data_IF_534346570696
#
_entry.id   IF_534346570696
#
_cell.length_a   1.000
_cell.length_b   1.000
_cell.length_c   1.000
_cell.angle_alpha   90.00
_cell.angle_beta   90.00
_cell.angle_gamma   90.00
#
_symmetry.space_group_name_H-M   'P 1'
#
loop_
_entity.id
_entity.type
_entity.pdbx_description
1 polymer ?
#
# COMPACT_ATOMS: atom_id res chain seq x y z
N UNK A 1 20.92 43.87 48.03
CA UNK A 1 19.42 43.09 47.60
C UNK A 1 19.14 42.30 46.60
N UNK A 2 18.86 40.83 47.56
CA UNK A 2 18.92 39.90 46.85
C UNK A 2 17.93 39.60 45.97
N UNK A 3 17.87 39.30 45.24
CA UNK A 3 16.56 38.91 43.67
C UNK A 3 16.69 37.33 43.62
N UNK A 4 15.79 37.06 44.50
CA UNK A 4 15.03 35.28 44.52
C UNK A 4 14.43 34.90 43.31
N UNK A 5 14.95 33.86 41.99
CA UNK A 5 13.95 33.85 41.56
C UNK A 5 13.41 32.16 41.77
N UNK A 6 12.27 32.33 41.83
CA UNK A 6 11.76 30.73 41.75
C UNK A 6 10.95 30.68 40.58
N UNK A 7 11.17 30.09 39.70
CA UNK A 7 10.85 29.66 38.47
C UNK A 7 10.53 27.99 38.14
N UNK A 8 9.47 26.92 38.24
CA UNK A 8 9.20 25.77 38.09
C UNK A 8 9.19 25.39 36.98
N UNK A 9 10.27 23.92 36.46
CA UNK A 9 10.33 23.36 35.30
C UNK A 9 10.12 22.03 35.63
N UNK A 10 9.14 21.45 35.13
CA UNK A 10 8.58 20.07 35.37
C UNK A 10 9.18 19.64 34.04
N UNK A 11 10.31 19.19 33.90
CA UNK A 11 10.52 18.05 32.32
C UNK A 11 9.72 16.60 32.93
N UNK A 12 9.02 16.18 32.11
CA UNK A 12 8.43 14.57 32.15
C UNK A 12 9.38 14.26 31.24
N UNK A 13 10.12 12.92 32.01
CA UNK A 13 11.01 12.18 30.89
C UNK A 13 10.05 10.65 31.05
N UNK A 14 8.55 10.56 29.75
CA UNK A 14 8.05 10.20 29.22
C UNK A 14 9.22 9.58 27.94
N UNK A 15 9.76 8.49 28.14
CA UNK A 15 9.66 7.24 28.04
C UNK A 15 9.29 7.11 26.45
N UNK A 16 10.02 6.63 25.44
CA UNK A 16 9.59 5.85 24.18
C UNK A 16 8.52 6.48 23.45
N UNK A 17 9.03 7.19 22.50
CA UNK A 17 8.44 7.24 20.88
C UNK A 17 8.80 5.36 21.24
N UNK A 18 7.70 4.65 20.76
CA UNK A 18 7.50 2.98 20.05
C UNK A 18 7.54 3.63 18.96
N UNK A 19 8.36 3.06 18.09
CA UNK A 19 9.31 2.82 16.99
C UNK A 19 8.25 1.73 16.70
N UNK A 20 7.02 1.63 16.42
CA UNK A 20 5.96 0.37 15.86
C UNK A 20 6.17 1.17 14.56
N UNK A 21 6.84 1.77 14.01
CA UNK A 21 7.06 1.23 12.09
C UNK A 21 7.99 -0.05 12.26
N UNK A 22 6.98 -0.96 12.59
CA UNK A 22 7.19 -2.45 12.44
C UNK A 22 6.40 -2.21 10.66
N UNK A 23 7.15 -2.27 10.12
CA UNK A 23 7.27 -2.39 8.63
C UNK A 23 6.99 -4.26 9.02
N UNK A 24 6.00 -4.69 9.17
CA UNK A 24 6.12 -6.18 9.58
C UNK A 24 6.07 -6.80 7.93
N UNK A 25 6.99 -7.50 7.68
CA UNK A 25 7.37 -8.19 6.57
C UNK A 25 6.11 -9.13 5.93
N UNK A 26 6.04 -9.60 5.26
CA UNK A 26 4.77 -10.03 3.93
C UNK A 26 4.54 -11.54 4.81
N UNK A 27 4.75 -11.69 6.07
CA UNK A 27 4.29 -13.40 6.63
C UNK A 27 2.98 -13.21 7.42
N UNK A 28 2.41 -11.93 7.69
CA UNK A 28 1.36 -12.11 8.34
C UNK A 28 0.10 -11.70 7.68
N UNK A 29 -0.87 -12.38 7.66
CA UNK A 29 -2.07 -12.29 7.43
C UNK A 29 -3.23 -12.49 7.89
N UNK A 30 -4.23 -11.58 8.65
CA UNK A 30 -4.90 -11.64 9.98
C UNK A 30 -5.87 -10.62 10.03
N UNK A 31 -6.77 -10.66 10.77
CA UNK A 31 -7.84 -9.67 10.19
C UNK A 31 -7.66 -8.48 10.19
N UNK A 32 -6.45 -8.17 10.77
CA UNK A 32 -6.03 -6.46 10.88
C UNK A 32 -5.41 -5.78 9.22
N UNK A 33 -4.65 -6.78 8.47
CA UNK A 33 -4.19 -7.08 7.52
C UNK A 33 -5.49 -7.57 5.75
N UNK A 34 -6.33 -8.29 6.45
CA UNK A 34 -7.24 -8.53 5.25
C UNK A 34 -7.50 -7.52 4.57
N UNK A 35 -7.13 -8.12 2.88
CA UNK A 35 -7.08 -7.03 1.82
C UNK A 35 -5.96 -6.38 1.36
N UNK A 36 -4.72 -6.56 2.23
CA UNK A 36 -3.65 -5.72 2.13
C UNK A 36 -2.98 -6.51 1.02
N UNK A 37 -2.21 -5.98 0.05
CA UNK A 37 -1.43 -6.58 -0.94
C UNK A 37 0.17 -6.08 -0.94
N UNK A 38 1.08 -7.13 -0.83
CA UNK A 38 2.68 -6.92 -0.80
C UNK A 38 3.58 -7.89 -1.96
N UNK A 39 4.33 -7.14 -1.95
CA UNK A 39 5.39 -7.42 -2.83
C UNK A 39 6.19 -8.95 -2.12
N UNK A 40 6.30 -9.94 -2.80
CA UNK A 40 7.11 -11.33 -2.52
C UNK A 40 7.94 -11.67 -4.08
N UNK A 41 8.45 -11.54 -4.24
CA UNK A 41 10.04 -11.91 -5.35
C UNK A 41 9.53 -11.13 -6.64
N UNK A 42 9.15 -9.89 -6.62
CA UNK A 42 8.23 -8.94 -7.66
C UNK A 42 7.10 -9.75 -8.16
N UNK A 43 6.36 -10.30 -7.32
CA UNK A 43 4.87 -11.00 -7.51
C UNK A 43 4.02 -10.15 -6.60
N UNK A 44 3.39 -9.46 -6.78
CA UNK A 44 2.02 -9.05 -5.62
C UNK A 44 1.28 -10.18 -5.20
N UNK A 45 1.09 -10.86 -4.05
CA UNK A 45 0.53 -11.45 -2.76
C UNK A 45 -0.74 -10.40 -2.43
N UNK A 46 -1.70 -11.24 -2.54
CA UNK A 46 -3.09 -10.60 -1.61
C UNK A 46 -3.38 -11.62 -0.15
N UNK A 47 -3.42 -10.64 0.86
CA UNK A 47 -4.03 -11.10 1.63
C UNK A 47 -5.62 -11.32 1.97
N UNK A 48 -6.39 -13.04 2.12
CA UNK A 48 -7.28 -12.63 2.73
C UNK A 48 -7.47 -13.93 3.98
N UNK A 49 -8.92 -13.43 4.57
CA UNK A 49 -8.96 -13.95 5.89
C UNK A 49 -10.40 -14.34 5.79
N UNK A 50 -10.60 -15.82 5.84
CA UNK A 50 -11.81 -16.32 5.82
C UNK A 50 -12.73 -16.01 7.04
N UNK A 51 -14.25 -16.42 6.96
CA UNK A 51 -15.12 -15.92 7.84
C UNK A 51 -14.72 -15.75 9.93
N UNK A 52 -13.80 -16.69 10.00
CA UNK A 52 -13.79 -17.34 11.65
C UNK A 52 -12.21 -16.44 11.95
N UNK A 53 -11.67 -15.99 11.12
CA UNK A 53 -10.47 -15.18 11.39
C UNK A 53 -8.80 -15.92 11.79
N UNK A 54 -9.66 -17.35 11.88
CA UNK A 54 -8.71 -17.85 11.63
C UNK A 54 -7.50 -18.49 10.62
N UNK A 55 -7.81 -18.76 9.77
CA UNK A 55 -7.77 -18.92 7.81
C UNK A 55 -7.43 -17.74 7.18
N UNK A 56 -6.19 -16.66 7.45
CA UNK A 56 -5.87 -16.03 7.00
C UNK A 56 -4.73 -16.59 6.30
N UNK A 57 -4.56 -16.33 4.58
CA UNK A 57 -3.71 -16.83 3.16
C UNK A 57 -3.52 -15.78 2.63
N UNK A 58 -2.46 -16.00 2.01
CA UNK A 58 -1.98 -14.85 0.89
C UNK A 58 -2.19 -16.23 -0.85
N UNK A 59 -3.00 -15.18 -1.44
CA UNK A 59 -3.45 -15.32 -2.56
C UNK A 59 -2.48 -14.74 -3.52
N UNK A 60 -1.45 -15.66 -4.46
CA UNK A 60 -0.84 -15.25 -5.94
C UNK A 60 -1.87 -13.86 -6.65
N UNK A 61 -1.15 -13.09 -6.83
CA UNK A 61 -1.48 -11.85 -7.74
C UNK A 61 -0.52 -11.80 -8.73
N UNK A 62 -0.82 -10.72 -9.68
CA UNK A 62 0.49 -10.23 -11.00
C UNK A 62 2.24 -10.39 -10.45
N UNK A 63 2.40 -11.24 -11.50
CA UNK A 63 4.08 -11.08 -11.41
C UNK A 63 4.56 -10.18 -12.09
N UNK A 64 5.09 -8.80 -11.34
CA UNK A 64 5.51 -7.79 -12.25
C UNK A 64 6.73 -8.49 -13.22
N UNK A 65 7.71 -9.21 -12.78
CA UNK A 65 8.61 -9.35 -13.12
C UNK A 65 8.76 -10.23 -14.36
N UNK A 66 7.29 -10.77 -15.04
CA UNK A 66 7.53 -11.64 -16.22
C UNK A 66 6.97 -10.46 -16.91
N UNK A 67 6.88 -9.27 -16.75
CA UNK A 67 5.99 -8.35 -17.32
C UNK A 67 7.62 -7.15 -17.76
N UNK A 68 8.94 -7.22 -16.93
CA UNK A 68 9.56 -6.27 -16.50
C UNK A 68 9.52 -5.12 -16.15
N UNK A 69 8.38 -5.49 -14.98
CA UNK A 69 7.73 -4.46 -14.05
C UNK A 69 8.47 -4.42 -13.06
N UNK A 70 8.48 -3.61 -11.78
CA UNK A 70 8.76 -4.08 -10.67
C UNK A 70 7.48 -4.13 -9.52
N UNK A 71 7.57 -4.55 -8.67
CA UNK A 71 6.46 -4.67 -7.56
C UNK A 71 6.84 -3.57 -6.97
N UNK A 72 5.69 -2.95 -6.53
CA UNK A 72 5.77 -2.16 -5.35
C UNK A 72 4.29 -2.18 -4.39
N UNK A 73 4.55 -1.43 -3.39
CA UNK A 73 3.23 -0.81 -2.80
C UNK A 73 3.37 0.15 -2.08
N UNK A 74 1.54 0.69 -2.14
CA UNK A 74 1.85 1.95 -1.53
C UNK A 74 1.21 2.24 -0.51
N UNK A 75 1.09 3.33 0.09
CA UNK A 75 0.89 3.98 1.80
C UNK A 75 -0.10 3.58 2.28
N UNK A 76 -1.02 2.64 0.99
CA UNK A 76 -2.36 2.31 1.63
C UNK A 76 -2.49 0.68 1.36
N UNK A 77 -0.98 0.11 1.16
CA UNK A 77 -0.76 -1.33 1.50
C UNK A 77 -1.94 -1.90 0.00
N UNK A 78 -1.33 -1.30 -0.94
CA UNK A 78 -1.90 -1.33 -2.46
C UNK A 78 -0.76 -1.90 -3.37
N UNK A 79 -0.53 -3.24 -3.51
CA UNK A 79 0.39 -3.65 -4.46
C UNK A 79 0.24 -3.21 -6.33
N UNK A 80 1.10 -2.60 -6.57
CA UNK A 80 1.22 -2.40 -8.42
C UNK A 80 2.13 -2.75 -8.86
N UNK A 81 2.37 -2.87 -10.08
CA UNK A 81 3.51 -3.62 -11.14
C UNK A 81 3.80 -1.72 -11.82
N UNK A 82 4.82 -1.27 -11.54
CA UNK A 82 5.34 0.20 -12.04
C UNK A 82 6.55 -0.58 -12.82
N UNK A 83 6.14 0.77 -14.04
CA UNK A 83 7.51 1.06 -14.91
C UNK A 83 8.45 1.83 -14.59
N UNK A 84 9.40 1.33 -14.12
CA UNK A 84 10.80 2.20 -13.63
C UNK A 84 10.99 3.00 -14.50
N UNK A 85 10.93 3.31 -16.13
CA UNK A 85 10.74 4.26 -16.72
C UNK A 85 9.83 4.94 -16.82
N UNK A 86 8.89 5.32 -16.43
CA UNK A 86 7.82 5.27 -17.04
C UNK A 86 6.98 6.59 -15.54
N UNK A 87 7.29 8.28 -15.70
CA UNK A 87 7.41 8.57 -14.59
C UNK A 87 5.71 9.08 -14.60
N UNK A 88 5.31 9.88 -13.80
CA UNK A 88 4.36 10.62 -13.89
C UNK A 88 4.34 11.53 -12.47
N UNK A 89 3.64 12.88 -12.92
CA UNK A 89 3.24 13.76 -11.88
C UNK A 89 2.28 13.35 -11.13
N UNK A 90 2.35 13.97 -9.79
CA UNK A 90 1.08 14.02 -9.01
C UNK A 90 -0.26 14.86 -9.24
N UNK A 91 -1.21 14.05 -8.97
CA UNK A 91 -2.84 14.75 -9.85
C UNK A 91 -2.62 14.06 -10.84
N UNK A 92 -1.74 13.83 -12.05
CA UNK A 92 -2.02 12.95 -13.14
C UNK A 92 -3.31 12.19 -12.83
N UNK A 93 -4.33 11.82 -13.97
CA UNK A 93 -5.58 11.03 -13.71
C UNK A 93 -5.01 9.69 -14.30
N UNK A 94 -5.87 8.75 -13.49
CA UNK A 94 -5.53 7.43 -13.31
C UNK A 94 -6.29 6.75 -14.97
N UNK A 95 -5.56 5.88 -15.52
CA UNK A 95 -6.51 5.35 -17.08
C UNK A 95 -6.90 4.20 -16.50
N UNK A 96 -7.85 3.73 -17.92
CA UNK A 96 -8.06 1.67 -17.84
C UNK A 96 -7.29 1.29 -19.26
N UNK A 97 -6.30 0.91 -18.80
CA UNK A 97 -5.09 0.17 -19.95
C UNK A 97 -5.39 -1.40 -20.08
N UNK A 98 -6.28 -1.88 -21.23
CA UNK A 98 -6.16 -3.23 -21.46
C UNK A 98 -6.97 -3.87 -20.45
N UNK A 99 -7.87 -3.34 -19.33
CA UNK A 99 -8.35 -4.16 -18.33
C UNK A 99 -7.36 -3.47 -17.06
N UNK A 100 -6.64 -3.02 -16.63
CA UNK A 100 -5.64 -2.62 -15.64
C UNK A 100 -5.95 -1.50 -15.11
N UNK A 101 -6.31 -0.98 -14.02
CA UNK A 101 -6.18 0.00 -13.42
C UNK A 101 -4.66 0.88 -13.34
N UNK A 102 -4.58 2.21 -14.03
CA UNK A 102 -3.30 2.46 -13.97
C UNK A 102 -3.30 3.81 -13.20
N UNK A 103 -2.23 3.72 -12.23
CA UNK A 103 -2.56 4.87 -11.51
C UNK A 103 -1.03 6.11 -11.46
N UNK A 104 -1.01 6.94 -11.18
CA UNK A 104 0.44 8.25 -10.52
C UNK A 104 0.27 7.62 -9.18
N UNK A 105 1.76 6.58 -8.89
CA UNK A 105 1.88 6.26 -7.53
C UNK A 105 3.40 6.48 -6.95
N UNK A 106 3.56 7.52 -6.13
CA UNK A 106 5.07 7.63 -6.06
C UNK A 106 6.17 8.23 -7.36
N UNK A 107 5.69 8.53 -8.23
CA UNK A 107 5.58 9.47 -8.97
C UNK A 107 6.01 8.51 -10.36
N UNK A 108 5.54 7.27 -10.29
CA UNK A 108 5.82 6.20 -10.80
C UNK A 108 4.09 5.92 -11.73
N UNK A 109 4.32 5.67 -12.87
CA UNK A 109 3.08 4.93 -13.78
C UNK A 109 2.77 3.57 -12.73
N UNK A 110 2.05 3.24 -12.09
CA UNK A 110 1.61 1.65 -11.35
C UNK A 110 0.15 1.03 -11.80
N UNK A 111 0.40 -0.04 -12.57
CA UNK A 111 -0.68 -0.71 -12.96
C UNK A 111 -1.21 -1.63 -11.96
N UNK A 112 -2.59 -2.71 -12.08
CA UNK A 112 -3.30 -3.36 -11.48
C UNK A 112 -3.77 -3.89 -11.93
N UNK A 113 -4.16 -5.06 -11.92
CA UNK A 113 -4.86 -6.36 -13.22
C UNK A 113 -6.11 -6.01 -12.47
N UNK A 114 -7.15 -5.83 -12.95
CA UNK A 114 -8.66 -6.00 -12.73
C UNK A 114 -8.87 -7.50 -12.74
N UNK A 115 -9.21 -7.97 -11.31
CA UNK A 115 -9.61 -9.45 -11.16
C UNK A 115 -11.03 -10.22 -11.57
N UNK A 116 -11.31 -11.48 -11.93
CA UNK A 116 -12.43 -11.53 -12.67
C UNK A 116 -13.71 -11.18 -11.66
N UNK A 117 -14.55 -10.85 -12.22
CA UNK A 117 -15.83 -10.07 -11.77
C UNK A 117 -15.56 -9.01 -11.21
N UNK A 118 -14.62 -8.33 -12.06
CA UNK A 118 -14.36 -6.70 -11.73
C UNK A 118 -14.24 -6.00 -12.99
N UNK A 119 -14.40 -4.80 -12.96
CA UNK A 119 -13.94 -4.13 -14.30
C UNK A 119 -13.42 -2.87 -13.58
N UNK A 120 -12.47 -2.15 -14.76
CA UNK A 120 -11.56 -1.24 -14.81
C UNK A 120 -12.51 -0.07 -14.74
N UNK A 121 -12.52 1.32 -13.61
CA UNK A 121 -13.40 2.46 -13.88
C UNK A 121 -12.57 3.41 -13.52
N UNK A 122 -12.51 4.58 -14.43
CA UNK A 122 -11.99 5.88 -13.65
C UNK A 122 -13.10 6.45 -12.97
N UNK A 123 -12.85 6.82 -11.56
CA UNK A 123 -13.38 7.63 -10.31
C UNK A 123 -12.92 8.65 -9.66
N UNK A 124 -13.47 9.99 -10.03
CA UNK A 124 -12.61 10.92 -9.55
C UNK A 124 -11.00 11.00 -9.93
N UNK A 125 -10.76 10.74 -11.32
CA UNK A 125 -9.46 10.95 -11.66
C UNK A 125 -8.76 9.67 -11.12
N UNK A 126 -8.79 8.51 -10.56
CA UNK A 126 -8.90 7.59 -10.10
C UNK A 126 -9.25 6.10 -11.05
N UNK A 127 -7.90 5.25 -11.35
CA UNK A 127 -8.46 4.33 -11.93
C UNK A 127 -8.61 3.25 -10.95
N UNK A 128 -9.50 2.76 -10.69
CA UNK A 128 -9.90 1.14 -9.85
C UNK A 128 -10.86 0.66 -10.43
N UNK A 129 -10.91 -0.83 -9.64
CA UNK A 129 -11.42 -1.97 -10.21
C UNK A 129 -12.57 -2.25 -9.21
N UNK A 130 -13.82 -2.31 -10.10
CA UNK A 130 -14.87 -1.87 -9.13
C UNK A 130 -15.92 -3.53 -9.62
N UNK A 131 -16.84 -3.54 -8.79
CA UNK A 131 -17.82 -4.89 -9.50
C UNK A 131 -18.21 -4.72 -10.36
N UNK A 132 -18.74 -5.85 -11.34
CA UNK A 132 -19.87 -5.30 -12.46
C UNK A 132 -20.96 -5.82 -11.71
#
# INVERSE_FOLDING_TARGET
MRIEVRWALAALLLLGCDDDSAATAPNRCDAETNGWQYCVDDAIQYCHVGGDQADGHFHPGRNCAVDGLVCRVSDEQLGYCAEPAATCSAGEPGRCVDGDATNCVGGLWGSRRCVVGTECRVEDGWATCVQR
#
